data_IF_958094399405
#
_entry.id   IF_958094399405
#
_cell.length_a   1.000
_cell.length_b   1.000
_cell.length_c   1.000
_cell.angle_alpha   90.00
_cell.angle_beta   90.00
_cell.angle_gamma   90.00
#
_symmetry.space_group_name_H-M   'P 1'
#
loop_
_entity.id
_entity.type
_entity.pdbx_description
1 polymer ?
#
# COMPACT_ATOMS: atom_id res chain seq x y z
N UNK A 1 -39.03 -11.96 -17.95
CA UNK A 1 -38.71 -11.96 -16.17
C UNK A 1 -37.59 -11.08 -16.30
N UNK A 2 -38.04 -10.16 -15.79
CA UNK A 2 -37.05 -8.78 -15.80
C UNK A 2 -36.19 -9.13 -14.50
N UNK A 3 -35.09 -9.64 -14.48
CA UNK A 3 -34.07 -9.65 -13.32
C UNK A 3 -33.59 -8.46 -12.33
N UNK A 4 -34.37 -7.98 -11.31
CA UNK A 4 -34.14 -6.46 -10.80
C UNK A 4 -32.89 -6.52 -10.16
N UNK A 5 -31.71 -6.01 -10.59
CA UNK A 5 -30.35 -5.63 -10.16
C UNK A 5 -30.63 -5.13 -9.21
N UNK A 6 -30.49 -5.65 -7.64
CA UNK A 6 -30.67 -4.58 -6.93
C UNK A 6 -29.36 -3.84 -6.17
N UNK A 7 -29.31 -2.70 -7.04
CA UNK A 7 -28.28 -2.10 -6.41
C UNK A 7 -28.28 -1.35 -5.10
N UNK A 8 -27.69 -2.43 -4.06
CA UNK A 8 -27.37 -1.78 -2.87
C UNK A 8 -27.06 -0.48 -2.77
N UNK A 9 -27.49 0.38 -2.15
CA UNK A 9 -26.78 1.33 -1.91
C UNK A 9 -25.36 1.19 -1.00
N UNK A 10 -24.66 1.69 -1.36
CA UNK A 10 -22.94 2.13 -1.14
C UNK A 10 -23.34 2.64 0.47
N UNK A 11 -23.10 1.99 1.30
CA UNK A 11 -23.45 2.59 2.38
C UNK A 11 -22.17 3.73 2.70
N UNK A 12 -22.99 4.87 3.12
CA UNK A 12 -22.08 6.03 3.66
C UNK A 12 -21.57 5.93 4.91
N UNK A 13 -20.07 5.95 5.04
CA UNK A 13 -19.32 6.12 5.90
C UNK A 13 -19.27 7.61 6.72
N UNK A 14 -19.35 8.57 7.73
CA UNK A 14 -19.77 9.69 8.21
C UNK A 14 -18.11 10.04 8.26
N UNK A 15 -17.53 9.32 8.69
CA UNK A 15 -16.13 9.66 9.35
C UNK A 15 -15.06 8.70 8.76
N UNK A 16 -13.27 8.99 8.88
CA UNK A 16 -12.63 8.20 8.85
C UNK A 16 -12.45 6.94 9.58
N UNK A 17 -12.85 7.02 10.72
CA UNK A 17 -13.01 6.56 11.95
C UNK A 17 -14.12 5.14 11.89
N UNK A 18 -15.50 5.57 11.52
CA UNK A 18 -16.51 4.63 11.25
C UNK A 18 -15.99 3.22 9.59
N UNK A 19 -15.42 4.44 8.96
CA UNK A 19 -14.69 3.72 7.37
C UNK A 19 -14.09 2.09 7.78
N UNK A 20 -12.67 2.83 8.67
CA UNK A 20 -11.64 2.29 9.32
C UNK A 20 -12.39 0.84 9.99
N UNK A 21 -13.06 1.20 10.99
CA UNK A 21 -14.09 0.24 11.86
C UNK A 21 -14.47 -0.53 11.11
N UNK A 22 -15.17 -0.14 9.42
CA UNK A 22 -16.11 -1.22 9.07
C UNK A 22 -15.29 -2.34 8.08
N UNK A 23 -14.09 -1.41 7.56
CA UNK A 23 -12.70 -2.18 6.93
C UNK A 23 -12.16 -3.14 7.77
N UNK A 24 -12.19 -2.87 9.17
CA UNK A 24 -11.62 -3.86 10.22
C UNK A 24 -12.63 -5.12 10.40
N UNK A 25 -13.44 -4.65 10.32
CA UNK A 25 -15.10 -5.95 10.73
C UNK A 25 -15.14 -6.51 9.14
N UNK A 26 -14.79 -5.88 7.72
CA UNK A 26 -14.97 -6.88 6.16
C UNK A 26 -14.38 -8.24 6.70
N UNK A 27 -15.48 -8.71 6.46
CA UNK A 27 -15.38 -10.79 5.89
C UNK A 27 -16.18 -11.17 4.53
N UNK A 28 -15.37 -9.87 3.37
CA UNK A 28 -16.16 -10.34 2.35
C UNK A 28 -15.09 -11.12 1.49
N UNK A 29 -14.06 -11.90 1.58
CA UNK A 29 -13.53 -12.99 1.11
C UNK A 29 -13.18 -14.15 2.32
N UNK A 30 -13.75 -14.36 3.05
CA UNK A 30 -13.83 -15.25 4.36
C UNK A 30 -13.79 -16.66 4.17
N UNK A 31 -14.31 -16.94 2.99
CA UNK A 31 -14.19 -18.32 2.04
C UNK A 31 -12.94 -18.22 1.41
N UNK A 32 -12.23 -18.09 0.99
CA UNK A 32 -10.82 -17.28 0.27
C UNK A 32 -9.62 -17.18 1.21
N UNK A 33 -9.87 -16.85 2.54
CA UNK A 33 -8.43 -16.81 3.39
C UNK A 33 -8.23 -17.65 4.14
N UNK A 34 -6.94 -18.40 4.06
CA UNK A 34 -6.66 -19.68 4.46
C UNK A 34 -6.45 -19.57 6.41
N UNK A 35 -6.36 -18.14 7.04
CA UNK A 35 -6.55 -17.96 8.17
C UNK A 35 -7.68 -17.32 8.64
N UNK A 36 -8.67 -16.86 8.00
CA UNK A 36 -9.40 -15.96 8.06
C UNK A 36 -9.22 -14.36 7.93
N UNK A 37 -10.31 -13.46 7.90
CA UNK A 37 -10.02 -12.36 7.20
C UNK A 37 -9.71 -11.42 8.95
N UNK A 38 -8.34 -10.92 8.53
CA UNK A 38 -7.83 -9.97 9.42
C UNK A 38 -7.26 -9.10 8.80
N UNK A 39 -8.01 -7.90 8.19
CA UNK A 39 -7.74 -6.30 7.72
C UNK A 39 -6.58 -5.83 8.64
N UNK A 40 -5.15 -5.25 7.50
CA UNK A 40 -4.07 -4.70 8.47
C UNK A 40 -4.28 -3.34 8.04
N UNK A 41 -4.44 -1.91 8.11
CA UNK A 41 -4.59 -0.90 6.93
C UNK A 41 -4.40 0.35 8.53
N UNK A 42 -3.57 1.41 8.50
CA UNK A 42 -3.57 2.54 9.17
C UNK A 42 -3.81 3.89 8.50
N UNK A 43 -4.49 4.74 9.05
CA UNK A 43 -4.80 5.77 8.07
C UNK A 43 -5.04 6.71 9.31
N UNK A 44 -4.52 8.22 9.33
CA UNK A 44 -5.18 9.06 9.61
C UNK A 44 -5.79 10.38 8.51
N UNK A 45 -6.52 11.15 9.45
CA UNK A 45 -7.00 12.22 8.17
C UNK A 45 -6.11 13.11 7.75
N UNK A 46 -5.16 13.45 8.23
CA UNK A 46 -4.05 14.54 8.33
C UNK A 46 -2.76 13.82 7.55
N UNK A 47 -2.61 12.84 7.69
CA UNK A 47 -1.58 12.02 6.83
C UNK A 47 -1.50 12.38 5.26
N UNK A 48 -0.25 12.86 5.14
CA UNK A 48 0.54 13.16 3.84
C UNK A 48 0.85 12.69 3.33
N UNK A 49 1.38 11.33 3.35
CA UNK A 49 2.81 10.29 2.82
C UNK A 49 1.76 9.00 3.01
N UNK A 50 1.25 8.81 1.65
CA UNK A 50 0.33 7.10 1.87
C UNK A 50 1.44 6.29 1.04
N UNK A 51 1.70 4.93 1.83
CA UNK A 51 2.43 4.02 1.45
C UNK A 51 0.86 2.41 0.86
N UNK A 52 1.45 2.47 -0.26
CA UNK A 52 0.50 1.37 -1.01
C UNK A 52 1.22 0.17 -1.35
N UNK A 53 0.99 -1.26 -0.79
CA UNK A 53 1.63 -2.00 -0.91
C UNK A 53 0.63 -2.91 -1.53
N UNK A 54 1.09 -4.24 -1.53
CA UNK A 54 0.58 -5.71 -1.91
C UNK A 54 -0.57 -6.13 -0.80
N UNK A 55 -0.20 -6.66 -0.10
CA UNK A 55 -1.16 -7.73 1.30
C UNK A 55 -0.28 -7.77 2.40
N UNK A 56 -0.89 -7.97 3.23
CA UNK A 56 -0.24 -8.71 4.37
C UNK A 56 0.31 -10.02 4.03
N UNK A 57 1.62 -10.14 4.97
CA UNK A 57 2.31 -10.88 4.73
C UNK A 57 1.91 -12.23 6.05
N UNK A 58 2.51 -13.27 6.14
CA UNK A 58 1.76 -14.05 7.36
C UNK A 58 2.52 -13.31 9.02
N UNK A 59 3.79 -12.85 9.05
CA UNK A 59 3.98 -12.22 9.98
C UNK A 59 2.88 -11.01 10.42
N UNK A 60 2.46 -10.09 9.81
CA UNK A 60 1.89 -9.00 9.71
C UNK A 60 0.78 -9.41 9.99
N UNK A 61 0.15 -10.98 9.55
CA UNK A 61 -1.29 -11.03 9.87
C UNK A 61 -1.36 -11.93 11.58
N UNK A 62 -0.11 -12.09 11.36
CA UNK A 62 -0.01 -12.43 13.22
C UNK A 62 0.21 -11.36 14.13
N UNK A 63 0.89 -11.01 13.90
CA UNK A 63 1.02 -9.42 14.97
C UNK A 63 -0.09 -8.09 14.40
N UNK A 64 -0.49 -7.80 13.66
CA UNK A 64 -1.41 -6.97 13.12
C UNK A 64 -1.30 -5.58 13.00
N UNK A 65 0.20 -5.64 12.88
CA UNK A 65 1.11 -4.20 12.78
C UNK A 65 1.58 -4.48 11.24
N UNK A 66 1.09 -3.68 10.42
CA UNK A 66 1.64 -3.24 8.90
C UNK A 66 2.90 -3.13 9.02
N UNK A 67 3.84 -4.31 8.01
CA UNK A 67 5.27 -3.45 7.64
C UNK A 67 5.97 -3.85 8.57
N UNK A 68 5.69 -4.82 9.65
CA UNK A 68 6.32 -5.59 10.94
C UNK A 68 6.85 -6.46 10.38
N UNK A 69 7.87 -6.61 9.39
CA UNK A 69 8.96 -7.53 9.18
C UNK A 69 10.32 -6.99 8.17
N UNK A 70 10.83 -7.96 7.63
CA UNK A 70 12.44 -7.37 7.07
C UNK A 70 12.49 -6.62 5.98
N UNK A 71 11.06 -6.38 5.34
CA UNK A 71 10.88 -5.64 4.02
C UNK A 71 10.35 -4.37 4.80
N UNK A 72 9.27 -4.25 5.63
CA UNK A 72 9.78 -2.87 6.40
C UNK A 72 10.59 -2.52 7.01
N UNK A 73 11.34 -3.20 7.62
CA UNK A 73 12.85 -2.39 8.55
C UNK A 73 13.63 -1.82 6.84
N UNK A 74 13.55 -2.17 5.90
CA UNK A 74 14.33 -1.78 4.36
C UNK A 74 13.28 -0.95 3.88
N UNK A 75 12.17 -1.16 3.74
CA UNK A 75 11.30 0.48 3.43
C UNK A 75 11.54 1.51 4.39
N UNK A 76 11.83 1.35 5.86
CA UNK A 76 11.70 2.96 6.67
C UNK A 76 13.46 3.45 6.31
N UNK A 77 13.80 2.04 6.70
CA UNK A 77 15.54 2.97 6.36
C UNK A 77 15.10 3.49 4.55
N UNK A 78 14.72 2.80 3.56
CA UNK A 78 14.90 3.70 2.39
C UNK A 78 14.04 4.92 1.97
N UNK A 79 12.72 5.09 3.26
CA UNK A 79 12.32 6.50 3.73
C UNK A 79 13.37 7.20 4.51
N UNK A 80 14.07 6.92 5.65
CA UNK A 80 14.99 7.45 5.97
C UNK A 80 14.06 8.04 7.49
N UNK A 81 13.43 6.68 7.94
CA UNK A 81 12.37 7.21 9.01
C UNK A 81 12.44 6.26 10.03
N UNK A 82 12.12 6.23 11.42
CA UNK A 82 12.54 5.46 12.00
C UNK A 82 10.70 4.84 12.49
N UNK A 83 10.32 4.05 13.25
CA UNK A 83 9.54 3.49 13.30
C UNK A 83 8.13 4.28 13.62
N UNK A 84 8.44 5.40 14.92
CA UNK A 84 7.33 6.11 15.31
C UNK A 84 6.93 6.96 14.07
N UNK A 85 8.18 7.54 13.57
CA UNK A 85 6.97 8.14 12.30
C UNK A 85 6.91 7.69 11.37
N UNK A 86 7.10 6.43 11.28
CA UNK A 86 6.93 5.11 10.04
C UNK A 86 5.25 4.57 10.79
N UNK A 87 4.78 4.75 11.70
CA UNK A 87 3.52 4.33 12.47
C UNK A 87 2.61 5.66 12.72
N UNK A 88 3.30 6.92 12.96
CA UNK A 88 2.24 8.13 13.05
C UNK A 88 0.92 8.18 12.13
N UNK A 89 -0.08 7.43 12.44
CA UNK A 89 -1.47 7.99 10.97
C UNK A 89 -1.65 9.07 11.04
N UNK A 90 -0.89 10.04 11.45
CA UNK A 90 -1.15 11.57 11.13
C UNK A 90 0.07 11.99 10.16
N UNK A 91 0.90 11.24 9.62
CA UNK A 91 1.79 11.66 9.11
C UNK A 91 1.76 10.52 7.99
N UNK A 92 1.69 9.39 7.98
CA UNK A 92 1.79 7.97 7.02
C UNK A 92 0.50 6.94 7.67
N UNK A 93 -0.12 7.04 6.18
CA UNK A 93 -1.30 6.30 5.99
C UNK A 93 -0.51 5.08 5.35
N UNK A 94 -1.17 3.84 5.62
CA UNK A 94 -0.73 2.58 5.26
C UNK A 94 -1.84 1.56 4.75
N UNK A 95 -2.32 1.66 3.36
CA UNK A 95 -3.39 1.01 2.93
C UNK A 95 -2.92 0.15 2.16
N UNK A 96 -2.85 -1.10 1.95
CA UNK A 96 -1.99 -2.48 0.93
C UNK A 96 -3.85 -2.27 -0.14
N UNK A 97 -3.03 -2.57 -1.28
CA UNK A 97 -3.98 -3.14 -2.52
C UNK A 97 -4.87 -4.59 -1.74
N UNK A 98 -4.54 -5.33 -0.78
CA UNK A 98 -5.28 -6.69 0.01
C UNK A 98 -5.12 -6.34 1.47
N UNK A 99 -6.46 -6.13 2.01
CA UNK A 99 -5.99 -5.78 3.75
C UNK A 99 -5.55 -7.07 4.42
N UNK A 100 -6.16 -8.43 3.37
CA UNK A 100 -5.96 -9.52 4.56
C UNK A 100 -4.58 -10.18 4.03
N UNK A 101 -4.28 -11.24 4.92
CA UNK A 101 -3.36 -12.41 4.16
C UNK A 101 -3.42 -12.65 3.66
N UNK A 102 -3.50 -13.03 2.00
CA UNK A 102 -4.22 -14.17 0.93
C UNK A 102 -3.65 -15.11 1.07
N UNK A 103 -2.74 -15.84 1.78
CA UNK A 103 -2.10 -17.52 1.53
C UNK A 103 -0.60 -16.99 0.82
N UNK A 104 -0.25 -18.73 0.56
CA UNK A 104 1.18 -18.90 0.30
C UNK A 104 1.17 -19.25 -1.34
N UNK A 105 1.74 -19.15 -2.31
CA UNK A 105 1.60 -19.39 -3.45
C UNK A 105 2.99 -20.26 -4.10
N UNK A 106 3.11 -20.40 -4.70
CA UNK A 106 4.64 -21.38 -5.55
C UNK A 106 5.86 -20.83 -5.20
N UNK A 107 5.60 -19.47 -5.60
CA UNK A 107 6.81 -18.31 -5.47
C UNK A 107 7.02 -17.14 -4.80
N UNK A 108 6.01 -17.17 -3.51
CA UNK A 108 5.62 -16.19 -2.56
C UNK A 108 3.93 -15.78 -1.99
N UNK A 109 3.51 -15.00 -1.28
CA UNK A 109 2.46 -14.56 -1.31
C UNK A 109 0.92 -14.51 -2.43
N UNK A 110 0.38 -15.07 -2.24
CA UNK A 110 -0.94 -14.84 -2.92
C UNK A 110 -1.19 -13.67 -3.76
N UNK A 111 -1.50 -13.14 -4.78
CA UNK A 111 -2.07 -11.61 -4.81
C UNK A 111 -3.37 -11.05 -4.35
N UNK A 112 -2.92 -9.74 -3.91
CA UNK A 112 -4.10 -9.34 -3.26
C UNK A 112 -5.61 -9.88 -3.73
N UNK A 113 -6.30 -10.19 -2.84
CA UNK A 113 -7.93 -9.90 -2.97
C UNK A 113 -8.59 -8.50 -3.75
N UNK A 114 -9.28 -8.65 -4.78
CA UNK A 114 -9.47 -7.59 -5.68
C UNK A 114 -10.62 -7.06 -5.10
N UNK A 115 -11.26 -7.31 -4.06
CA UNK A 115 -12.99 -7.04 -3.50
C UNK A 115 -12.17 -5.70 -2.50
N UNK A 116 -10.84 -5.69 -1.83
CA UNK A 116 -10.46 -5.11 -1.00
C UNK A 116 -10.51 -3.31 -1.68
N UNK A 117 -9.91 -3.55 -2.87
CA UNK A 117 -9.75 -2.17 -3.78
C UNK A 117 -11.29 -1.95 -4.19
N UNK A 118 -11.94 -2.50 -4.78
CA UNK A 118 -13.30 -2.51 -5.40
C UNK A 118 -14.73 -1.95 -3.64
N UNK A 119 -14.03 -2.36 -2.53
CA UNK A 119 -15.32 -2.27 -1.68
C UNK A 119 -14.88 -0.83 -0.96
N UNK A 120 -13.40 -0.28 -0.74
CA UNK A 120 -12.88 -0.18 0.04
C UNK A 120 -11.86 0.97 0.06
N UNK A 121 -10.94 1.24 -0.71
CA UNK A 121 -10.23 1.54 -1.47
C UNK A 121 -10.56 2.86 -1.99
N UNK A 122 -11.70 3.69 -2.60
CA UNK A 122 -11.85 4.90 -2.89
C UNK A 122 -12.51 5.52 -1.92
N UNK A 123 -13.05 5.23 -1.06
CA UNK A 123 -13.93 5.64 0.15
C UNK A 123 -12.41 6.29 1.15
N UNK A 124 -11.53 5.26 1.37
CA UNK A 124 -10.77 5.77 2.24
C UNK A 124 -9.52 6.17 1.89
N UNK A 125 -9.65 6.93 0.33
CA UNK A 125 -8.73 8.26 -0.03
C UNK A 125 -9.70 9.39 -0.18
N UNK A 126 -10.99 9.34 -0.28
CA UNK A 126 -11.85 10.23 -0.18
C UNK A 126 -11.75 10.96 0.94
N UNK A 127 -11.18 9.89 1.84
CA UNK A 127 -11.16 10.78 3.01
C UNK A 127 -9.34 11.00 3.72
N UNK A 128 -9.04 11.00 2.87
CA UNK A 128 -7.06 11.06 3.16
C UNK A 128 -6.70 12.63 1.66
N UNK A 129 -7.62 13.85 2.14
CA UNK A 129 -7.10 15.15 1.59
C UNK A 129 -6.09 15.15 1.40
N UNK A 130 -5.26 15.40 2.04
CA UNK A 130 -3.85 15.99 2.64
C UNK A 130 -2.83 15.30 2.13
N UNK A 131 -2.98 13.36 1.31
CA UNK A 131 -1.83 13.17 0.90
C UNK A 131 -1.44 13.34 -0.70
N UNK A 132 -0.31 14.23 -0.02
CA UNK A 132 0.92 14.60 -1.51
C UNK A 132 1.33 14.13 -1.94
N UNK A 133 2.37 12.54 -1.32
CA UNK A 133 2.94 11.64 -2.06
C UNK A 133 2.52 10.05 -1.82
N UNK A 134 2.22 9.53 -2.66
CA UNK A 134 2.16 7.80 -2.79
C UNK A 134 3.16 7.38 -3.27
N UNK A 135 3.84 6.40 -2.44
CA UNK A 135 4.54 5.44 -2.45
C UNK A 135 3.69 4.10 -2.87
N UNK A 136 4.03 3.81 -4.42
CA UNK A 136 3.66 2.60 -4.82
C UNK A 136 4.59 1.30 -5.32
N UNK A 137 4.44 0.46 -3.77
CA UNK A 137 5.47 -0.54 -3.63
C UNK A 137 4.76 -1.83 -4.34
N UNK A 138 5.86 -2.18 -5.62
CA UNK A 138 5.38 -3.46 -6.07
C UNK A 138 4.47 -3.24 -7.40
N UNK A 139 4.27 -4.30 -8.13
CA UNK A 139 3.40 -4.39 -9.18
C UNK A 139 1.85 -4.10 -9.35
N UNK A 140 1.29 -4.35 -7.86
CA UNK A 140 0.02 -4.28 -7.49
C UNK A 140 -0.68 -2.75 -7.75
N UNK A 141 0.26 -2.03 -6.69
CA UNK A 141 -0.44 -0.77 -6.71
C UNK A 141 0.41 -0.02 -7.91
N UNK A 142 1.28 -0.29 -8.18
CA UNK A 142 1.93 0.35 -9.54
C UNK A 142 0.58 0.26 -11.19
N UNK A 143 0.16 -1.21 -10.87
CA UNK A 143 -1.10 -1.65 -12.06
C UNK A 143 -2.22 -0.45 -11.55
N UNK A 144 -2.52 -0.59 -10.26
CA UNK A 144 -4.13 0.27 -9.91
C UNK A 144 -3.60 1.59 -9.95
N UNK A 145 -2.52 2.63 -9.82
CA UNK A 145 -2.60 3.75 -9.40
C UNK A 145 -2.01 4.56 -11.07
N UNK A 146 -1.23 3.35 -11.90
CA UNK A 146 -0.74 4.40 -12.81
C UNK A 146 -1.24 3.78 -13.94
N UNK A 147 -1.86 2.49 -13.94
CA UNK A 147 -2.46 1.71 -15.36
C UNK A 147 -1.72 1.76 -16.35
N UNK A 148 -2.40 2.34 -17.69
CA UNK A 148 -1.59 2.43 -18.77
C UNK A 148 -0.40 3.30 -18.82
N UNK A 149 0.08 3.91 -17.98
CA UNK A 149 1.35 5.42 -17.72
C UNK A 149 2.40 4.36 -16.81
N UNK A 150 2.33 3.19 -16.65
CA UNK A 150 3.43 2.05 -16.18
C UNK A 150 4.15 1.82 -17.51
N UNK A 151 5.69 1.99 -17.00
CA UNK A 151 6.39 1.29 -18.38
C UNK A 151 6.39 -0.41 -18.34
N UNK A 152 7.70 -1.01 -19.13
CA UNK A 152 7.33 -2.29 -19.88
C UNK A 152 7.68 -3.12 -18.62
N UNK A 153 8.42 -2.76 -17.72
CA UNK A 153 9.01 -3.37 -16.21
C UNK A 153 8.46 -2.57 -15.22
N UNK A 154 8.79 -3.23 -13.91
CA UNK A 154 8.64 -2.75 -12.84
C UNK A 154 9.89 -1.83 -12.55
N UNK A 155 11.07 -1.98 -12.69
CA UNK A 155 12.17 -1.25 -13.32
C UNK A 155 11.96 0.04 -14.04
N UNK A 156 11.45 0.11 -15.09
CA UNK A 156 11.99 1.31 -15.89
C UNK A 156 10.74 2.27 -15.43
N UNK A 157 9.31 1.42 -14.57
CA UNK A 157 8.41 2.49 -13.98
C UNK A 157 8.83 2.95 -12.59
N UNK A 158 10.22 2.41 -11.92
CA UNK A 158 10.29 3.32 -11.33
C UNK A 158 11.23 3.92 -11.37
N UNK A 159 12.41 3.71 -12.39
CA UNK A 159 13.52 4.78 -13.11
C UNK A 159 12.83 6.19 -13.66
N UNK A 160 11.54 6.00 -14.42
CA UNK A 160 10.55 6.76 -14.83
C UNK A 160 10.57 7.84 -13.88
N UNK A 161 10.33 7.60 -12.59
CA UNK A 161 9.46 8.47 -11.03
C UNK A 161 9.27 9.80 -11.55
N UNK A 162 10.16 10.17 -12.23
CA UNK A 162 9.70 12.19 -12.76
C UNK A 162 8.23 12.36 -13.26
N UNK A 163 8.11 11.48 -13.81
CA UNK A 163 6.80 10.94 -15.04
C UNK A 163 5.67 11.44 -13.82
N UNK A 164 5.59 10.29 -12.99
CA UNK A 164 4.44 10.91 -12.23
C UNK A 164 4.44 11.13 -10.72
N UNK A 165 5.75 12.16 -10.55
CA UNK A 165 6.23 13.16 -9.85
C UNK A 165 4.76 13.99 -9.99
N UNK A 166 4.57 14.89 -8.65
CA UNK A 166 4.93 14.79 -7.30
C UNK A 166 3.82 13.80 -6.74
N UNK A 167 2.96 13.52 -7.14
CA UNK A 167 1.99 13.10 -6.51
C UNK A 167 2.07 10.92 -6.59
N UNK A 168 3.18 10.58 -7.45
CA UNK A 168 3.23 9.01 -7.06
C UNK A 168 4.68 8.68 -7.01
N UNK A 169 5.18 7.98 -6.10
CA UNK A 169 6.41 7.56 -6.66
C UNK A 169 6.97 6.08 -6.28
N UNK A 170 6.53 5.27 -7.74
CA UNK A 170 7.09 3.98 -7.87
C UNK A 170 7.89 3.51 -7.27
N UNK A 171 7.91 2.09 -6.69
CA UNK A 171 9.30 1.82 -5.77
C UNK A 171 9.21 0.40 -5.63
N UNK A 172 10.26 -0.33 -6.03
CA UNK A 172 10.38 -1.86 -6.07
C UNK A 172 9.64 -2.77 -5.06
N UNK A 173 9.42 -3.69 -4.83
CA UNK A 173 9.11 -4.27 -3.36
C UNK A 173 10.03 -4.68 -2.06
N UNK A 174 10.11 -4.13 -1.09
CA UNK A 174 11.48 -4.12 -0.47
C UNK A 174 12.06 -5.59 -0.17
N UNK A 175 10.73 -6.59 -0.64
CA UNK A 175 11.92 -8.13 0.29
C UNK A 175 13.07 -8.27 -0.02
N UNK A 176 13.63 -8.78 0.66
CA UNK A 176 14.86 -10.06 1.12
C UNK A 176 14.79 -10.84 -0.54
N UNK A 177 13.86 -10.96 -1.01
CA UNK A 177 13.81 -11.87 -1.78
C UNK A 177 14.22 -11.43 -3.64
N UNK A 178 13.99 -9.83 -3.27
CA UNK A 178 14.75 -9.11 -4.46
C UNK A 178 16.00 -8.54 -4.48
N UNK A 179 16.92 -9.18 -3.44
CA UNK A 179 18.18 -8.65 -3.73
C UNK A 179 18.73 -9.13 -4.26
N UNK A 180 19.06 -9.92 -5.92
CA UNK A 180 19.05 -9.99 -7.03
C UNK A 180 19.30 -8.74 -7.75
N UNK A 181 17.72 -8.58 -7.58
CA UNK A 181 17.30 -7.15 -8.33
C UNK A 181 18.18 -6.23 -8.11
N UNK A 182 18.52 -5.45 -7.08
CA UNK A 182 18.84 -4.45 -6.25
C UNK A 182 20.48 -4.72 -6.67
N UNK A 183 21.22 -5.80 -6.99
CA UNK A 183 22.45 -5.76 -7.00
C UNK A 183 22.86 -5.43 -8.63
N UNK A 184 21.39 -5.91 -9.39
CA UNK A 184 21.70 -5.44 -10.89
C UNK A 184 21.04 -4.02 -11.37
N UNK A 185 20.37 -3.14 -9.97
CA UNK A 185 19.31 -1.93 -10.17
C UNK A 185 20.27 -1.14 -9.32
N UNK A 186 21.52 -0.87 -9.42
CA UNK A 186 22.49 -0.32 -7.91
C UNK A 186 22.01 1.35 -8.01
N UNK A 187 21.74 1.78 -9.33
CA UNK A 187 21.06 3.28 -9.33
C UNK A 187 19.89 3.87 -8.15
N UNK A 188 19.22 2.24 -8.14
CA UNK A 188 17.63 2.37 -7.50
C UNK A 188 18.30 3.24 -5.80
N UNK A 189 19.28 2.57 -5.58
CA UNK A 189 19.69 2.60 -3.99
C UNK A 189 20.72 4.24 -4.18
N UNK A 190 20.86 4.43 -5.04
CA UNK A 190 22.15 5.61 -5.33
C UNK A 190 21.49 6.59 -5.86
N UNK A 191 20.44 6.63 -6.57
CA UNK A 191 19.71 7.77 -7.22
C UNK A 191 18.91 8.23 -6.75
N UNK A 192 17.25 6.79 -6.39
CA UNK A 192 16.45 7.02 -6.03
C UNK A 192 15.95 7.39 -4.62
N UNK A 193 16.42 6.39 -4.05
CA UNK A 193 16.44 6.42 -2.24
C UNK A 193 16.40 8.08 -2.18
N UNK A 194 18.12 8.29 -2.43
CA UNK A 194 18.12 10.12 -1.42
C UNK A 194 16.80 10.83 -1.67
N UNK A 195 16.30 10.79 -3.05
CA UNK A 195 15.20 11.80 -3.67
C UNK A 195 14.01 10.82 -2.68
N UNK A 196 13.72 10.17 -2.71
CA UNK A 196 12.72 9.74 -1.86
C UNK A 196 12.46 10.18 -0.40
N UNK A 197 14.35 10.33 0.39
CA UNK A 197 14.33 10.94 1.71
C UNK A 197 13.91 12.39 1.71
N UNK A 198 14.29 12.56 0.57
CA UNK A 198 14.55 14.06 0.80
C UNK A 198 12.75 14.68 0.62
N UNK A 199 11.96 13.74 -0.67
CA UNK A 199 10.50 14.29 0.09
C UNK A 199 10.44 14.17 0.96
N UNK A 200 10.02 12.89 1.67
CA UNK A 200 9.37 12.27 2.82
C UNK A 200 9.83 13.83 4.06
N UNK A 201 10.98 14.27 4.05
CA UNK A 201 11.64 14.72 5.38
C UNK A 201 10.93 16.16 5.08
N UNK A 202 11.03 16.87 3.81
CA UNK A 202 10.05 18.32 3.47
C UNK A 202 8.60 17.82 3.59
N UNK A 203 7.63 16.70 3.65
CA UNK A 203 6.65 16.31 4.35
C UNK A 203 6.38 16.08 5.73
N UNK A 204 7.51 15.17 6.15
CA UNK A 204 7.33 15.52 7.83
C UNK A 204 7.57 16.51 8.51
N UNK A 205 8.39 17.08 8.60
CA UNK A 205 8.36 18.64 8.77
C UNK A 205 7.22 19.78 8.65
N UNK A 206 6.34 19.71 8.07
CA UNK A 206 5.30 20.09 8.45
C UNK A 206 4.03 20.13 8.66
#
# INVERSE_FOLDING_TARGET
>A
MLIRQSTAAATVYPTLEELLAAVRACRACDAHLPLGPRPVLRAGATARILVVGQAPGLRVHTTGIPWDDPSGERLRAWMGVDKDVFYDESRIAIIPMGYCYPGRGNGGDMPPRRECATLWLDQLLARLPRIELTLLIGHYAQRHFLGSRRKASLAETARAWQEYAPQYMPLPHPSPRNQPWFKHHSWFERQLVPVLRARINALAER
#
